data_IF_141298740220
#
_entry.id   IF_141298740220
#
_cell.length_a   1.000
_cell.length_b   1.000
_cell.length_c   1.000
_cell.angle_alpha   90.00
_cell.angle_beta   90.00
_cell.angle_gamma   90.00
#
_symmetry.space_group_name_H-M   'P 1'
#
loop_
_entity.id
_entity.type
_entity.pdbx_description
1 polymer ?
#
# COMPACT_ATOMS: atom_id res chain seq x y z
N UNK A 1 -5.44 13.25 -22.81
CA UNK A 1 -6.13 12.23 -22.28
C UNK A 1 -7.02 12.70 -21.72
N UNK A 2 -8.40 12.75 -21.95
CA UNK A 2 -9.45 13.06 -21.08
C UNK A 2 -9.48 12.83 -19.61
N UNK A 3 -9.21 13.57 -18.90
CA UNK A 3 -9.39 13.25 -17.15
C UNK A 3 -11.01 12.50 -17.19
N UNK A 4 -11.05 10.63 -16.64
CA UNK A 4 -12.12 10.76 -15.72
C UNK A 4 -12.57 10.72 -14.74
N UNK A 5 -11.72 12.07 -13.88
CA UNK A 5 -11.90 12.33 -12.50
C UNK A 5 -12.99 12.80 -12.43
N UNK A 6 -13.68 12.30 -11.36
CA UNK A 6 -15.30 12.31 -10.94
C UNK A 6 -14.97 14.05 -10.33
N UNK A 7 -16.48 14.98 -9.87
CA UNK A 7 -16.43 15.73 -9.51
C UNK A 7 -16.16 16.14 -7.85
N UNK A 8 -16.05 16.61 -7.34
CA UNK A 8 -15.46 16.81 -6.12
C UNK A 8 -16.89 16.61 -5.20
N UNK A 9 -16.57 15.58 -3.79
CA UNK A 9 -17.45 15.19 -2.77
C UNK A 9 -17.08 15.64 -1.56
N UNK A 10 -18.27 15.96 -0.88
CA UNK A 10 -17.90 15.81 0.79
C UNK A 10 -17.11 14.59 1.49
N UNK A 11 -16.52 15.54 2.45
CA UNK A 11 -14.85 14.30 2.76
C UNK A 11 -13.87 13.77 1.78
N UNK A 12 -13.88 14.60 0.90
CA UNK A 12 -12.67 14.66 -0.16
C UNK A 12 -11.17 15.25 0.42
N UNK A 13 -10.46 14.34 -0.01
CA UNK A 13 -8.67 14.34 0.60
C UNK A 13 -8.30 15.20 -0.24
N UNK A 14 -8.40 15.30 -1.20
CA UNK A 14 -7.69 15.45 -2.82
C UNK A 14 -7.75 16.43 -2.47
N UNK A 15 -6.37 17.70 -2.45
CA UNK A 15 -6.32 19.03 -2.43
C UNK A 15 -5.74 19.18 -4.36
N UNK A 16 -6.86 20.01 -4.87
CA UNK A 16 -7.17 20.05 -5.90
C UNK A 16 -6.45 21.17 -6.74
N UNK A 17 -5.31 22.06 -5.93
CA UNK A 17 -5.14 23.13 -5.83
C UNK A 17 -3.39 22.88 -6.05
N UNK A 18 -3.26 21.49 -5.40
CA UNK A 18 -1.61 20.96 -5.56
C UNK A 18 -1.70 19.90 -6.74
N UNK A 19 -0.84 20.30 -7.76
CA UNK A 19 -1.10 19.42 -8.48
C UNK A 19 0.38 18.40 -8.66
N UNK A 20 0.65 17.44 -8.64
CA UNK A 20 1.77 16.42 -8.77
C UNK A 20 2.02 15.80 -9.77
N UNK A 21 3.70 15.85 -10.25
CA UNK A 21 3.52 15.04 -11.41
C UNK A 21 4.48 13.47 -11.47
N UNK A 22 4.34 12.91 -11.70
CA UNK A 22 4.84 11.19 -11.81
C UNK A 22 4.83 10.70 -13.31
N UNK A 23 5.32 9.16 -13.07
CA UNK A 23 5.31 8.20 -14.47
C UNK A 23 5.05 7.17 -14.09
N UNK A 24 4.01 6.85 -15.20
CA UNK A 24 3.26 5.32 -15.16
C UNK A 24 4.27 4.93 -16.25
N UNK A 25 4.93 3.78 -16.50
CA UNK A 25 5.65 2.93 -17.37
C UNK A 25 6.11 3.74 -18.46
N UNK A 26 6.76 4.49 -17.60
CA UNK A 26 7.96 5.50 -18.47
C UNK A 26 7.30 6.98 -19.19
N UNK A 27 5.61 6.72 -18.71
CA UNK A 27 4.37 8.08 -19.63
C UNK A 27 4.94 8.75 -18.38
N UNK A 28 4.67 10.27 -18.68
CA UNK A 28 4.18 11.28 -17.69
C UNK A 28 2.97 11.09 -17.00
N UNK A 29 2.51 11.35 -16.43
CA UNK A 29 0.72 11.45 -15.66
C UNK A 29 0.65 12.31 -14.82
N UNK A 30 -0.24 12.68 -14.22
CA UNK A 30 -0.54 14.09 -13.13
C UNK A 30 -1.75 13.52 -12.09
N UNK A 31 -1.15 13.72 -11.10
CA UNK A 31 -2.53 13.69 -9.95
C UNK A 31 -2.57 14.71 -8.97
N UNK A 32 -2.85 14.75 -8.03
CA UNK A 32 -2.89 15.80 -6.68
C UNK A 32 -2.45 15.17 -5.74
N UNK A 33 -2.19 16.55 -4.80
CA UNK A 33 -2.13 15.91 -3.29
C UNK A 33 -3.15 15.12 -2.44
N UNK A 34 -2.74 14.03 -2.21
CA UNK A 34 -4.01 13.47 -1.32
C UNK A 34 -4.65 12.57 -2.55
N UNK A 35 -4.51 12.58 -3.01
CA UNK A 35 -4.11 11.29 -4.50
C UNK A 35 -3.85 9.82 -3.77
N UNK A 36 -4.08 8.62 -3.94
CA UNK A 36 -3.23 7.30 -3.92
C UNK A 36 -2.38 7.23 -5.68
N UNK A 37 -1.63 6.12 -5.49
CA UNK A 37 -1.08 5.89 -7.23
C UNK A 37 -2.34 5.58 -7.70
N UNK A 38 -3.29 4.82 -7.18
CA UNK A 38 -4.41 3.70 -7.78
C UNK A 38 -5.49 5.22 -8.27
N UNK A 39 -5.74 6.01 -7.16
CA UNK A 39 -6.66 6.90 -7.79
C UNK A 39 -6.06 8.05 -8.85
N UNK A 40 -5.05 8.48 -8.66
CA UNK A 40 -4.45 9.44 -9.89
C UNK A 40 -4.49 8.71 -11.00
N UNK A 41 -4.23 7.10 -11.21
CA UNK A 41 -3.81 6.33 -12.51
C UNK A 41 -5.50 5.97 -12.82
N UNK A 42 -6.65 5.75 -12.32
CA UNK A 42 -7.64 5.71 -12.71
C UNK A 42 -8.28 6.91 -13.06
N UNK A 43 -8.32 8.08 -11.89
CA UNK A 43 -8.64 9.55 -12.54
C UNK A 43 -8.10 9.82 -13.89
N UNK A 44 -7.00 9.36 -14.68
CA UNK A 44 -6.09 9.21 -15.97
C UNK A 44 -6.70 8.27 -16.87
N UNK A 45 -7.51 7.60 -16.49
CA UNK A 45 -8.32 6.45 -17.73
C UNK A 45 -7.76 4.89 -17.97
N UNK A 46 -6.85 4.58 -16.35
CA UNK A 46 -5.63 3.63 -16.32
C UNK A 46 -6.94 2.50 -15.70
N UNK A 47 -7.21 1.34 -16.27
CA UNK A 47 -8.01 0.44 -16.18
C UNK A 47 -7.34 -0.75 -15.49
N UNK A 48 -6.42 -1.02 -16.34
CA UNK A 48 -5.22 -2.08 -15.69
C UNK A 48 -3.67 -1.69 -15.09
N UNK A 49 -3.70 -2.64 -13.53
CA UNK A 49 -2.56 -2.08 -13.02
C UNK A 49 -1.70 -3.18 -13.24
N UNK A 50 -2.31 -4.45 -13.21
CA UNK A 50 -1.49 -5.84 -12.96
C UNK A 50 -1.83 -7.04 -13.89
N UNK A 51 -1.09 -7.88 -13.76
CA UNK A 51 -1.74 -9.43 -14.71
C UNK A 51 -1.53 -10.26 -13.09
N UNK A 52 -2.67 -10.96 -13.62
CA UNK A 52 -2.19 -12.10 -12.90
C UNK A 52 -0.90 -12.98 -12.87
N UNK A 53 -0.87 -13.66 -11.74
CA UNK A 53 0.41 -14.33 -11.77
C UNK A 53 0.45 -15.42 -12.39
N UNK A 54 -0.14 -16.40 -12.73
CA UNK A 54 -0.78 -17.63 -13.48
C UNK A 54 -0.45 -17.22 -15.04
N UNK A 55 -1.97 -16.95 -14.79
CA UNK A 55 -2.67 -16.94 -16.44
C UNK A 55 -2.53 -15.30 -16.92
N UNK A 56 -1.81 -14.34 -16.59
CA UNK A 56 -2.11 -13.16 -17.02
C UNK A 56 -2.87 -12.59 -17.46
N UNK A 57 -3.98 -12.65 -16.65
CA UNK A 57 -5.64 -12.20 -17.25
C UNK A 57 -5.02 -10.20 -16.67
N UNK A 58 -5.98 -9.72 -17.61
CA UNK A 58 -6.05 -8.03 -16.39
C UNK A 58 -6.84 -7.67 -15.38
N UNK A 59 -5.54 -7.51 -14.45
CA UNK A 59 -6.64 -6.91 -13.33
C UNK A 59 -6.69 -5.66 -13.46
N UNK A 60 -7.73 -5.04 -12.43
CA UNK A 60 -7.75 -3.95 -12.21
C UNK A 60 -8.15 -3.13 -10.98
N UNK A 61 -8.33 -2.46 -10.11
CA UNK A 61 -9.05 -2.26 -8.71
C UNK A 61 -10.13 -2.84 -8.64
N UNK A 62 -10.29 -3.74 -7.28
CA UNK A 62 -11.16 -4.63 -7.12
C UNK A 62 -12.05 -3.78 -5.34
N UNK A 63 -10.84 -3.68 -4.47
CA UNK A 63 -11.15 -3.02 -3.50
C UNK A 63 -10.91 -1.36 -3.12
N UNK A 64 -9.89 -0.79 -3.86
CA UNK A 64 -9.01 0.43 -4.09
C UNK A 64 -8.70 0.44 -2.41
N UNK A 65 -8.03 -0.43 -1.47
CA UNK A 65 -7.98 -0.22 -0.56
C UNK A 65 -6.51 -0.83 -0.26
N UNK A 66 -6.10 -1.29 0.79
CA UNK A 66 -4.54 -1.67 1.38
C UNK A 66 -4.49 -3.10 0.83
N UNK A 67 -5.61 -3.72 0.73
CA UNK A 67 -5.55 -5.27 0.88
C UNK A 67 -5.89 -5.84 -0.50
N UNK A 68 -6.36 -4.96 -1.66
CA UNK A 68 -6.50 -4.87 -3.10
C UNK A 68 -5.58 -5.60 -3.49
N UNK A 69 -5.93 -7.54 -3.65
CA UNK A 69 -4.96 -8.34 -4.29
C UNK A 69 -4.63 -8.17 -5.93
N UNK A 70 -5.07 -6.97 -6.21
CA UNK A 70 -4.44 -6.71 -7.72
C UNK A 70 -3.40 -5.26 -7.73
N UNK A 71 -3.51 -4.48 -7.42
CA UNK A 71 -3.02 -3.27 -6.86
C UNK A 71 -1.64 -3.34 -6.82
N UNK A 72 -0.35 -4.42 -7.05
CA UNK A 72 0.81 -4.30 -6.85
C UNK A 72 1.87 -3.71 -8.08
N UNK A 73 2.45 -2.56 -7.99
CA UNK A 73 2.85 -1.91 -8.82
C UNK A 73 4.39 -1.52 -7.99
N UNK A 74 5.31 -1.35 -8.79
CA UNK A 74 6.92 -1.13 -8.60
C UNK A 74 7.05 0.71 -8.51
N UNK A 75 7.61 0.76 -7.35
CA UNK A 75 8.34 2.02 -7.43
C UNK A 75 9.67 2.69 -7.15
N UNK A 76 9.91 3.31 -8.28
CA UNK A 76 11.37 3.12 -8.02
C UNK A 76 11.99 1.69 -7.87
N UNK A 77 13.12 1.41 -7.05
CA UNK A 77 13.17 0.18 -6.29
C UNK A 77 12.30 -0.74 -5.39
N UNK A 78 11.36 0.20 -4.86
CA UNK A 78 10.61 -0.65 -4.14
C UNK A 78 9.86 -1.51 -4.86
N UNK A 79 9.94 -2.78 -4.94
CA UNK A 79 8.52 -4.05 -5.16
C UNK A 79 7.62 -4.13 -4.92
N UNK A 80 6.46 -4.55 -5.16
CA UNK A 80 4.98 -4.97 -4.51
C UNK A 80 4.31 -4.00 -3.57
N UNK A 81 4.73 -2.70 -4.04
CA UNK A 81 3.85 -1.56 -3.26
C UNK A 81 2.33 -1.65 -4.14
N UNK A 82 1.76 -1.28 -3.03
CA UNK A 82 0.37 -1.54 -2.59
C UNK A 82 -0.19 -0.17 -3.36
N UNK A 83 -0.68 0.21 -4.17
CA UNK A 83 -1.17 1.44 -4.79
C UNK A 83 -2.30 1.79 -4.49
N UNK A 84 -3.52 1.19 -4.09
CA UNK A 84 -4.37 1.42 -3.55
C UNK A 84 -4.36 2.13 -2.08
N UNK A 85 -3.16 1.84 -1.87
CA UNK A 85 -2.80 2.80 -0.46
C UNK A 85 -1.70 3.97 -0.57
N UNK A 86 -0.67 3.73 -1.23
CA UNK A 86 0.41 4.50 -1.07
C UNK A 86 -0.37 5.78 -1.49
N UNK A 87 0.58 6.81 -1.09
CA UNK A 87 -0.15 8.23 -1.32
C UNK A 87 0.91 8.55 -2.73
N UNK A 88 0.31 9.46 -3.59
CA UNK A 88 1.44 9.97 -4.41
C UNK A 88 2.06 10.51 -4.57
N UNK A 89 3.64 11.05 -4.74
CA UNK A 89 4.71 11.97 -4.41
C UNK A 89 4.77 12.41 -5.62
N UNK A 90 5.14 14.01 -5.86
CA UNK A 90 5.67 14.13 -6.44
C UNK A 90 7.18 13.60 -6.84
N UNK A 91 7.41 13.83 -8.60
CA UNK A 91 8.49 12.20 -8.89
C UNK A 91 8.35 11.25 -8.88
N UNK A 92 7.24 10.55 -8.46
CA UNK A 92 7.09 9.31 -8.31
C UNK A 92 7.28 8.27 -9.92
N UNK A 93 8.35 7.24 -9.67
CA UNK A 93 8.70 6.60 -11.02
C UNK A 93 7.63 5.10 -10.97
N UNK A 94 6.78 5.45 -11.38
CA UNK A 94 5.58 4.04 -10.94
C UNK A 94 5.94 2.74 -12.40
N UNK A 95 6.07 1.94 -12.59
CA UNK A 95 5.43 0.65 -13.30
C UNK A 95 5.32 -0.36 -12.84
N UNK A 96 4.39 -0.99 -13.34
CA UNK A 96 4.14 -2.68 -13.85
C UNK A 96 5.09 -3.51 -13.47
N UNK A 97 4.29 -4.45 -12.87
CA UNK A 97 5.23 -5.61 -12.60
C UNK A 97 4.62 -6.89 -13.22
N UNK A 98 5.58 -7.92 -13.37
CA UNK A 98 5.08 -9.54 -13.54
C UNK A 98 4.67 -8.94 -14.94
N UNK A 99 5.03 -8.19 -15.56
CA UNK A 99 4.43 -7.96 -17.47
C UNK A 99 5.65 -8.15 -18.63
N UNK A 100 5.43 -8.77 -19.34
CA UNK A 100 6.56 -8.62 -20.53
C UNK A 100 6.01 -8.79 -22.20
N UNK A 101 6.26 -7.60 -22.77
CA UNK A 101 7.16 -6.44 -23.21
C UNK A 101 6.43 -5.41 -22.20
N UNK A 102 5.00 -5.00 -21.92
CA UNK A 102 4.59 -4.60 -21.59
C UNK A 102 3.03 -4.54 -20.69
N UNK A 103 2.41 -4.01 -19.69
CA UNK A 103 1.36 -4.49 -19.51
C UNK A 103 0.14 -4.56 -20.87
N UNK A 104 0.35 -3.64 -21.34
CA UNK A 104 -0.65 -3.48 -22.62
C UNK A 104 -0.24 -4.69 -23.43
N UNK A 105 1.09 -4.64 -23.89
CA UNK A 105 1.39 -6.44 -24.86
C UNK A 105 1.85 -7.28 -23.98
N UNK A 106 1.49 -8.22 -23.10
CA UNK A 106 2.11 -8.88 -22.63
C UNK A 106 1.87 -10.27 -23.49
N UNK A 107 2.66 -10.65 -23.35
CA UNK A 107 3.00 -12.39 -24.45
C UNK A 107 2.69 -13.38 -23.26
N UNK A 108 2.95 -13.41 -22.07
CA UNK A 108 2.61 -14.36 -21.10
C UNK A 108 0.76 -14.63 -21.02
N UNK A 109 0.26 -13.83 -21.85
CA UNK A 109 -0.68 -13.85 -21.88
C UNK A 109 -1.76 -14.92 -22.51
N UNK A 110 -0.76 -15.53 -23.87
CA UNK A 110 -0.90 -16.62 -24.34
C UNK A 110 -0.80 -18.16 -23.37
N UNK A 111 -0.61 -18.09 -22.00
CA UNK A 111 -0.76 -18.92 -21.14
C UNK A 111 -2.69 -19.07 -20.66
N UNK A 112 -3.15 -18.17 -21.05
CA UNK A 112 -4.63 -18.55 -20.89
C UNK A 112 -5.15 -19.58 -21.69
N UNK A 113 -4.71 -19.87 -22.74
CA UNK A 113 -4.99 -20.70 -24.51
C UNK A 113 -4.50 -21.97 -23.75
N UNK A 114 -3.61 -22.34 -23.11
CA UNK A 114 -2.83 -23.36 -22.59
C UNK A 114 -3.32 -24.02 -20.52
N UNK A 115 -4.12 -23.17 -20.21
CA UNK A 115 -4.25 -23.07 -18.53
C UNK A 115 -5.36 -23.85 -17.99
N UNK A 116 -5.96 -25.10 -19.41
CA UNK A 116 -6.25 -26.24 -18.45
C UNK A 116 -5.10 -27.08 -18.33
N UNK A 117 -4.08 -26.77 -18.47
CA UNK A 117 -2.57 -27.91 -18.42
C UNK A 117 -1.66 -27.26 -17.27
N UNK A 118 -1.57 -25.80 -16.90
CA UNK A 118 -1.68 -25.20 -15.54
C UNK A 118 -2.62 -25.43 -14.44
N UNK A 119 -2.64 -26.57 -14.08
CA UNK A 119 -3.53 -26.20 -12.96
C UNK A 119 -2.79 -26.31 -11.76
N UNK A 120 -3.17 -25.94 -10.49
CA UNK A 120 -2.52 -25.55 -9.02
C UNK A 120 -1.92 -26.52 -9.04
N UNK A 121 -0.59 -26.04 -8.79
CA UNK A 121 0.91 -27.30 -8.12
C UNK A 121 1.31 -27.86 -9.65
N UNK A 122 0.74 -27.53 -10.80
CA UNK A 122 1.84 -28.01 -11.71
C UNK A 122 3.17 -27.88 -11.69
N UNK A 123 3.83 -27.05 -10.91
CA UNK A 123 5.11 -26.65 -10.75
C UNK A 123 5.70 -27.26 -10.57
N UNK A 124 5.11 -28.06 -9.18
CA UNK A 124 5.58 -29.11 -7.65
C UNK A 124 5.97 -30.37 -8.99
N UNK A 125 5.01 -30.48 -10.10
CA UNK A 125 4.60 -31.96 -10.66
C UNK A 125 5.84 -32.05 -11.90
N UNK A 126 6.37 -30.95 -12.55
CA UNK A 126 6.60 -31.35 -13.51
C UNK A 126 8.08 -30.44 -13.74
N UNK A 127 8.71 -29.73 -12.54
CA UNK A 127 9.93 -29.15 -12.78
C UNK A 127 10.55 -29.83 -11.31
N UNK A 128 10.45 -31.22 -11.25
CA UNK A 128 11.37 -31.60 -9.92
C UNK A 128 11.85 -32.97 -10.33
N UNK A 129 11.68 -33.73 -11.60
CA UNK A 129 12.56 -34.62 -12.58
C UNK A 129 12.66 -34.16 -13.78
N UNK A 130 13.66 -34.56 -14.53
CA UNK A 130 14.86 -35.26 -13.70
C UNK A 130 15.71 -34.15 -13.09
N UNK A 131 16.45 -34.37 -11.91
CA UNK A 131 16.94 -33.40 -10.45
C UNK A 131 18.24 -33.06 -11.23
N UNK A 132 19.07 -33.59 -12.51
CA UNK A 132 20.04 -33.02 -12.93
C UNK A 132 19.28 -31.63 -13.88
N UNK A 133 18.04 -31.86 -14.27
CA UNK A 133 17.71 -30.57 -14.82
C UNK A 133 17.70 -28.96 -14.09
N UNK A 134 17.54 -29.78 -12.71
CA UNK A 134 17.01 -28.65 -11.77
C UNK A 134 17.95 -27.12 -11.79
N UNK A 135 19.61 -27.17 -11.79
CA UNK A 135 20.14 -26.07 -11.43
C UNK A 135 20.51 -25.47 -12.84
N UNK A 136 20.29 -26.38 -14.06
CA UNK A 136 20.86 -25.98 -15.54
C UNK A 136 19.62 -25.56 -15.85
N UNK A 137 18.39 -25.99 -16.14
CA UNK A 137 17.36 -25.64 -16.63
C UNK A 137 15.81 -24.74 -16.05
N UNK A 138 15.56 -25.73 -14.52
CA UNK A 138 14.17 -25.93 -14.51
C UNK A 138 13.94 -24.88 -13.42
N UNK A 139 15.72 -24.17 -12.67
CA UNK A 139 15.11 -22.97 -11.98
C UNK A 139 15.67 -21.56 -12.72
N UNK A 140 15.90 -21.56 -13.90
CA UNK A 140 16.03 -20.34 -14.90
C UNK A 140 14.71 -20.20 -15.24
N UNK A 141 14.21 -21.54 -16.05
CA UNK A 141 12.43 -21.02 -16.19
C UNK A 141 12.02 -20.63 -14.67
N UNK A 142 11.50 -20.89 -13.58
CA UNK A 142 11.13 -21.06 -12.97
C UNK A 142 11.18 -19.31 -12.19
N UNK A 143 12.38 -18.77 -12.37
CA UNK A 143 12.89 -17.41 -11.85
C UNK A 143 12.02 -16.36 -12.34
N UNK A 144 11.96 -16.93 -14.09
CA UNK A 144 10.94 -15.81 -14.64
C UNK A 144 9.72 -16.13 -14.55
N UNK A 145 9.39 -16.68 -13.94
CA UNK A 145 7.84 -16.92 -13.37
C UNK A 145 7.23 -16.35 -12.00
N UNK A 146 8.59 -16.16 -11.61
CA UNK A 146 8.55 -15.20 -10.50
C UNK A 146 7.60 -14.32 -10.13
N UNK A 147 6.36 -14.21 -9.36
CA UNK A 147 5.67 -12.94 -9.30
C UNK A 147 6.27 -12.02 -8.65
N UNK A 148 6.12 -10.93 -9.21
CA UNK A 148 6.83 -9.27 -8.16
C UNK A 148 7.16 -8.62 -9.49
N UNK A 149 7.88 -7.48 -8.63
CA UNK A 149 8.48 -6.45 -8.90
C UNK A 149 10.23 -6.88 -8.84
N UNK A 150 11.18 -5.90 -9.41
CA UNK A 150 12.77 -6.28 -8.96
C UNK A 150 13.03 -5.46 -8.00
N UNK A 151 14.02 -6.75 -7.41
CA UNK A 151 15.04 -5.95 -6.25
C UNK A 151 16.81 -5.34 -7.23
N UNK A 152 15.99 -4.24 -6.77
CA UNK A 152 17.41 -3.60 -7.43
C UNK A 152 18.58 -3.49 -6.19
N UNK A 153 19.29 -4.61 -5.31
CA UNK A 153 19.87 -4.52 -4.58
C UNK A 153 21.79 -4.34 -5.15
N UNK A 154 22.04 -4.20 -5.91
CA UNK A 154 23.03 -4.08 -6.27
C UNK A 154 22.93 -2.01 -6.68
N UNK A 155 21.83 -1.54 -6.62
CA UNK A 155 22.16 0.03 -7.28
C UNK A 155 20.82 0.98 -6.71
N UNK A 156 20.34 -0.04 -5.04
CA UNK A 156 19.52 0.67 -4.26
C UNK A 156 20.13 1.75 -3.79
N UNK A 157 19.68 2.56 -3.25
CA UNK A 157 19.80 3.85 -2.35
C UNK A 157 18.92 4.04 -1.40
N UNK A 158 18.73 2.77 -0.55
CA UNK A 158 18.13 2.82 1.03
C UNK A 158 18.47 3.73 1.72
N UNK A 159 17.59 5.25 1.61
CA UNK A 159 17.95 5.16 2.67
C UNK A 159 18.10 4.85 4.12
N UNK A 160 19.09 5.69 5.61
CA UNK A 160 18.81 5.12 6.77
C UNK A 160 17.81 5.16 7.55
N UNK A 161 17.69 4.07 7.90
CA UNK A 161 16.03 3.27 8.31
C UNK A 161 16.66 4.08 10.11
N UNK A 162 15.18 3.90 10.99
CA UNK A 162 15.52 4.29 12.22
C UNK A 162 14.48 3.29 12.87
N UNK A 163 15.10 3.77 14.39
CA UNK A 163 14.71 2.73 15.41
C UNK A 163 14.20 3.71 16.98
N UNK A 164 13.11 3.54 17.07
CA UNK A 164 12.34 4.76 18.32
C UNK A 164 11.87 3.32 19.38
N UNK A 165 12.70 3.29 20.88
CA UNK A 165 11.97 2.79 21.70
C UNK A 165 10.82 4.01 22.51
N UNK A 166 9.23 3.31 22.59
CA UNK A 166 8.83 4.01 23.12
C UNK A 166 8.06 3.01 24.67
N UNK A 167 7.40 4.07 25.19
CA UNK A 167 6.58 3.23 26.78
C UNK A 167 5.36 3.89 26.83
N UNK A 168 4.13 4.20 25.86
CA UNK A 168 3.20 4.50 26.33
C UNK A 168 2.07 3.66 27.43
N UNK A 169 1.96 3.64 28.23
CA UNK A 169 0.71 3.16 28.87
C UNK A 169 -0.15 2.33 28.35
N UNK A 170 -0.92 3.15 27.30
CA UNK A 170 -1.69 2.56 26.63
C UNK A 170 -1.50 2.50 24.80
N UNK A 171 -1.36 1.77 23.78
CA UNK A 171 -1.30 1.64 22.65
C UNK A 171 -2.71 0.99 21.83
N UNK A 172 -2.95 1.80 21.00
CA UNK A 172 -4.29 1.83 20.15
C UNK A 172 -3.99 1.36 19.01
N UNK A 173 -4.88 0.28 18.72
CA UNK A 173 -4.37 -0.65 17.25
C UNK A 173 -5.53 0.31 16.35
N UNK A 174 -5.66 0.86 15.28
CA UNK A 174 -6.98 1.82 14.46
C UNK A 174 -6.96 2.45 15.23
N UNK A 175 -7.09 3.67 13.97
CA UNK A 175 -7.52 5.27 14.39
C UNK A 175 -9.15 5.42 13.90
N UNK A 176 -9.93 3.99 13.87
CA UNK A 176 -11.31 4.34 13.62
C UNK A 176 -11.95 4.82 14.60
N UNK A 177 -13.47 5.31 14.97
CA UNK A 177 -14.36 5.54 15.80
C UNK A 177 -13.91 4.78 17.33
N UNK A 178 -14.10 4.07 17.18
CA UNK A 178 -13.88 2.62 18.40
C UNK A 178 -12.12 2.93 18.60
N UNK A 179 -11.02 3.34 18.05
CA UNK A 179 -9.88 3.13 18.63
C UNK A 179 -9.87 4.75 19.02
N UNK A 180 -10.47 6.18 18.44
CA UNK A 180 -10.54 7.54 18.98
C UNK A 180 -10.48 7.73 20.01
N UNK A 181 -12.73 6.77 20.15
CA UNK A 181 -13.30 6.53 21.88
C UNK A 181 -12.25 6.16 22.44
N UNK A 182 -11.58 5.05 22.55
CA UNK A 182 -11.11 4.10 23.62
C UNK A 182 -9.02 5.21 23.67
N UNK A 183 -8.36 6.00 22.51
CA UNK A 183 -7.62 6.33 22.85
C UNK A 183 -8.20 7.63 23.94
N UNK A 184 -8.99 8.39 23.45
CA UNK A 184 -9.65 9.42 24.26
C UNK A 184 -9.91 9.20 25.55
N UNK A 185 -10.95 7.90 25.80
CA UNK A 185 -11.22 7.66 27.45
C UNK A 185 -10.23 7.08 28.31
N UNK A 186 -8.78 6.38 27.86
CA UNK A 186 -7.68 6.59 27.88
C UNK A 186 -6.64 7.55 28.58
N UNK A 187 -6.91 8.66 27.75
CA UNK A 187 -6.04 9.62 28.00
C UNK A 187 -6.82 10.68 29.22
N UNK A 188 -8.46 10.77 28.88
CA UNK A 188 -8.70 11.20 29.91
C UNK A 188 -8.44 10.65 31.16
N UNK A 189 -8.26 9.45 31.13
CA UNK A 189 -8.38 8.50 32.37
C UNK A 189 -6.94 9.07 33.08
N UNK A 190 -5.95 9.50 32.84
CA UNK A 190 -4.25 10.14 32.60
C UNK A 190 -3.26 9.32 32.06
N UNK A 191 -3.82 8.71 31.09
CA UNK A 191 -2.58 7.57 30.23
C UNK A 191 -2.14 8.34 29.26
N UNK A 192 -0.65 7.68 29.18
CA UNK A 192 -0.61 8.43 28.14
C UNK A 192 -0.35 7.31 26.68
N UNK A 193 -0.89 7.64 25.85
CA UNK A 193 -1.56 7.01 25.01
C UNK A 193 -1.28 7.57 23.39
N UNK A 194 -0.43 6.06 22.85
CA UNK A 194 -0.50 6.24 21.41
C UNK A 194 -1.36 4.97 20.59
N UNK A 195 -2.11 6.16 19.62
CA UNK A 195 -3.05 6.17 18.76
C UNK A 195 -2.29 5.58 17.24
N UNK A 196 -2.02 4.21 16.66
CA UNK A 196 -1.61 4.07 15.78
C UNK A 196 -2.40 3.49 14.55
N UNK A 197 -2.13 4.42 13.34
CA UNK A 197 -3.26 4.44 12.30
C UNK A 197 -2.60 4.12 10.90
N UNK A 198 -2.97 3.01 10.14
CA UNK A 198 -2.22 2.79 8.50
C UNK A 198 -2.92 3.35 7.74
N UNK A 199 -3.05 4.16 7.91
CA UNK A 199 -4.68 5.12 6.88
C UNK A 199 -3.44 6.38 7.21
N UNK A 200 -3.23 7.37 5.68
CA UNK A 200 -2.28 8.88 6.22
C UNK A 200 -3.57 9.70 6.96
N UNK A 201 -4.88 9.27 7.53
CA UNK A 201 -5.69 10.31 8.24
C UNK A 201 -6.74 8.95 8.88
N UNK A 202 -7.44 9.54 10.08
CA UNK A 202 -8.39 8.81 11.12
C UNK A 202 -9.53 8.70 10.65
N UNK A 203 -10.35 8.14 11.55
CA UNK A 203 -11.48 8.02 10.80
C UNK A 203 -12.31 6.58 10.11
N UNK A 204 -11.22 5.28 9.71
CA UNK A 204 -11.29 4.07 9.65
C UNK A 204 -13.01 3.84 8.55
N UNK A 205 -14.07 3.64 8.87
CA UNK A 205 -14.97 3.70 8.35
C UNK A 205 -15.85 4.94 7.94
N UNK A 206 -15.82 5.83 9.48
CA UNK A 206 -16.71 6.47 9.14
C UNK A 206 -16.04 8.01 7.71
N UNK A 207 -14.92 7.82 7.20
CA UNK A 207 -14.60 8.51 5.60
C UNK A 207 -15.54 7.95 4.71
N UNK A 208 -16.43 7.08 4.92
CA UNK A 208 -16.99 6.54 3.82
C UNK A 208 -18.31 6.70 3.85
N UNK A 209 -18.91 7.36 5.06
CA UNK A 209 -20.39 7.39 5.58
C UNK A 209 -21.12 8.72 5.36
N UNK A 210 -21.91 8.92 5.86
CA UNK A 210 -23.34 9.90 5.33
C UNK A 210 -22.68 11.34 6.20
N UNK A 211 -23.42 12.16 6.43
CA UNK A 211 -22.98 13.37 6.53
C UNK A 211 -22.95 14.00 7.98
N UNK A 212 -23.50 13.11 9.06
CA UNK A 212 -23.53 12.60 10.11
C UNK A 212 -22.49 12.11 10.69
N UNK A 213 -21.86 10.86 9.73
CA UNK A 213 -20.46 9.99 10.33
C UNK A 213 -19.60 11.01 9.60
N UNK A 214 -19.53 11.58 8.96
CA UNK A 214 -18.68 13.10 8.41
C UNK A 214 -17.69 13.65 9.57
N UNK A 215 -19.40 14.53 10.22
CA UNK A 215 -19.16 15.14 11.80
C UNK A 215 -18.89 14.69 12.82
N UNK A 216 -19.51 13.55 12.57
CA UNK A 216 -18.50 12.51 14.22
C UNK A 216 -17.36 12.22 13.87
N UNK A 217 -16.77 12.10 12.70
CA UNK A 217 -15.50 11.86 12.48
C UNK A 217 -14.78 13.17 12.63
N UNK A 218 -15.16 14.33 12.11
CA UNK A 218 -14.34 15.80 12.45
C UNK A 218 -14.33 16.27 13.99
N UNK A 219 -15.18 15.67 14.62
CA UNK A 219 -15.50 16.03 16.11
C UNK A 219 -14.42 15.13 17.12
N UNK A 220 -14.34 13.73 16.67
CA UNK A 220 -13.40 12.58 17.39
C UNK A 220 -12.07 12.81 17.20
N UNK A 221 -11.96 13.28 15.71
CA UNK A 221 -10.77 13.03 15.27
C UNK A 221 -9.95 14.77 16.17
N UNK A 222 -11.08 15.72 15.62
CA UNK A 222 -10.14 17.07 16.70
C UNK A 222 -9.61 16.90 17.80
N UNK A 223 -11.05 15.81 18.88
CA UNK A 223 -10.76 15.49 20.11
C UNK A 223 -9.23 15.03 20.45
N UNK A 224 -9.17 13.94 19.32
CA UNK A 224 -7.56 12.93 19.65
C UNK A 224 -6.34 13.64 19.30
N UNK A 225 -6.10 14.93 18.42
CA UNK A 225 -5.47 15.41 17.78
C UNK A 225 -4.87 16.50 19.03
N UNK A 226 -6.18 17.08 19.58
CA UNK A 226 -5.89 18.68 20.51
C UNK A 226 -5.67 17.52 22.04
N UNK A 227 -5.42 16.36 22.07
CA UNK A 227 -5.71 15.65 23.73
C UNK A 227 -3.70 15.39 23.80
N UNK A 228 -3.44 16.30 24.72
CA UNK A 228 -2.00 16.20 24.83
C UNK A 228 -1.44 15.14 25.31
N UNK A 229 -2.27 14.09 26.07
CA UNK A 229 -1.94 12.87 26.21
C UNK A 229 -1.85 11.73 25.28
N UNK A 230 -2.55 12.29 23.29
CA UNK A 230 -2.08 11.46 22.65
C UNK A 230 -0.90 11.73 21.51
N UNK A 231 -0.40 10.52 21.45
CA UNK A 231 0.48 10.67 20.25
C UNK A 231 -0.31 9.84 19.37
N UNK A 232 -0.19 10.60 18.21
CA UNK A 232 -0.72 9.72 16.76
C UNK A 232 0.01 10.02 15.97
N UNK A 233 -0.37 8.07 15.60
CA UNK A 233 1.06 7.93 14.35
C UNK A 233 0.32 7.94 12.70
N UNK A 234 0.08 8.19 11.73
CA UNK A 234 -0.39 8.08 10.69
C UNK A 234 0.66 7.41 9.92
N UNK A 235 -0.06 6.36 8.91
CA UNK A 235 0.74 5.94 7.99
C UNK A 235 1.91 5.03 8.60
N UNK A 236 1.22 4.58 9.87
CA UNK A 236 1.88 3.28 10.41
C UNK A 236 1.58 1.89 10.92
N UNK A 237 1.93 1.05 10.81
CA UNK A 237 1.33 -0.32 10.86
C UNK A 237 2.28 -1.04 12.29
N UNK A 238 1.01 -1.18 12.87
CA UNK A 238 1.30 -2.39 14.25
C UNK A 238 1.62 -3.60 13.48
N UNK A 239 2.91 -4.27 13.09
CA UNK A 239 3.23 -5.86 12.80
C UNK A 239 2.84 -6.97 13.37
N UNK A 240 2.87 -6.53 14.64
CA UNK A 240 2.96 -7.60 15.76
C UNK A 240 2.85 -7.22 17.45
N UNK A 241 2.26 -8.24 18.25
CA UNK A 241 2.10 -8.36 19.12
C UNK A 241 2.87 -9.29 20.25
N UNK A 242 3.57 -8.86 20.84
CA UNK A 242 4.72 -10.11 21.20
C UNK A 242 4.42 -10.28 22.86
N UNK A 243 5.00 -11.30 23.62
CA UNK A 243 4.85 -11.12 25.14
C UNK A 243 5.25 -10.06 25.87
N UNK A 244 4.53 -9.50 27.38
CA UNK A 244 4.80 -8.48 27.78
C UNK A 244 4.25 -7.65 27.34
N UNK A 245 3.18 -7.38 26.21
CA UNK A 245 3.07 -6.59 25.36
C UNK A 245 4.19 -5.69 24.71
N UNK A 246 4.87 -6.32 24.95
CA UNK A 246 6.01 -5.83 23.30
C UNK A 246 5.30 -5.56 21.93
N UNK A 247 5.22 -4.30 21.62
CA UNK A 247 4.49 -4.07 20.03
C UNK A 247 5.23 -3.70 19.38
N UNK A 248 5.53 -4.11 18.17
CA UNK A 248 6.34 -3.40 17.07
C UNK A 248 5.57 -2.58 15.91
N UNK A 249 5.94 -1.34 16.10
CA UNK A 249 5.11 -0.60 15.02
C UNK A 249 5.86 0.34 13.84
N UNK A 250 5.52 -0.41 12.40
CA UNK A 250 6.48 0.33 11.34
C UNK A 250 5.58 1.99 10.73
N UNK A 251 6.81 2.96 11.20
CA UNK A 251 6.11 3.93 10.75
C UNK A 251 6.60 4.31 9.52
N UNK A 252 5.90 5.12 8.41
CA UNK A 252 6.54 5.68 6.82
C UNK A 252 6.23 6.76 7.16
N UNK A 253 5.27 8.06 8.11
CA UNK A 253 4.93 9.15 8.41
C UNK A 253 6.09 10.39 9.42
N UNK A 254 7.20 10.35 8.99
CA UNK A 254 8.25 10.87 9.29
C UNK A 254 9.19 11.51 8.66
N UNK A 255 9.85 12.89 9.46
CA UNK A 255 10.72 13.05 8.62
C UNK A 255 12.52 12.56 8.56
N UNK A 256 12.53 11.69 9.43
CA UNK A 256 14.32 11.30 9.92
C UNK A 256 14.17 10.19 8.75
N UNK A 257 13.50 9.43 8.25
CA UNK A 257 13.96 8.25 7.50
C UNK A 257 12.94 7.48 6.49
N UNK A 258 12.75 6.85 5.58
CA UNK A 258 12.24 6.26 4.84
C UNK A 258 11.07 5.10 5.78
N UNK A 259 12.04 4.87 6.75
CA UNK A 259 10.97 3.84 7.73
C UNK A 259 11.36 4.13 8.52
N UNK A 260 10.68 3.98 10.21
CA UNK A 260 11.06 3.84 11.15
C UNK A 260 10.52 2.51 11.92
N UNK A 261 11.47 1.74 12.94
CA UNK A 261 11.09 0.62 13.42
C UNK A 261 10.43 1.11 15.40
N UNK A 262 9.52 1.41 15.60
CA UNK A 262 9.08 2.13 16.83
C UNK A 262 8.57 0.14 17.65
N UNK A 263 9.70 0.23 19.13
CA UNK A 263 9.25 -0.50 19.53
C UNK A 263 8.88 0.08 21.00
N UNK A 264 7.02 -0.28 21.00
CA UNK A 264 6.45 0.40 22.16
C UNK A 264 6.14 -0.85 23.33
#
# INVERSE_FOLDING_TARGET
>A
MTSLRIPSRPGEIIDRSTTLSFTWNGRGFTGHQGDTIASALAAAGVEVFARSMKYHRRRGILTADHWDPNLFVQVGDEPNVRAGSRRLADGMAVSAQNVWPSLRWDLAAVNQLVGRFLSSGFYYKTFMRPRFLWHTLYQKILRQFAPGGRIHWETSTHGAYDQRYAHPDVLVAGGGPSGMAAALGAADAGAAVMLVEHEAELGGHLRWGGSDDLTDLAGLSAAVVAHPGIEVLLDSTVTGRYDHNWVAVVQRSHPIAPERLIKA
#
